data_IF_323768209392
#
_entry.id   IF_323768209392
#
_cell.length_a   1.000
_cell.length_b   1.000
_cell.length_c   1.000
_cell.angle_alpha   90.00
_cell.angle_beta   90.00
_cell.angle_gamma   90.00
#
_symmetry.space_group_name_H-M   'P 1'
#
loop_
_entity.id
_entity.type
_entity.pdbx_description
1 polymer ?
#
# COMPACT_ATOMS: atom_id res chain seq x y z
N UNK A 1 -31.52 -73.64 -30.73
CA UNK A 1 -29.99 -72.27 -30.06
C UNK A 1 -31.23 -71.14 -29.52
N UNK A 2 -30.29 -70.92 -27.98
CA UNK A 2 -31.00 -69.97 -27.30
C UNK A 2 -30.36 -68.79 -27.49
N UNK A 3 -30.69 -67.78 -27.83
CA UNK A 3 -30.25 -66.26 -28.23
C UNK A 3 -29.70 -65.70 -26.73
N UNK A 4 -29.02 -65.15 -26.50
CA UNK A 4 -28.58 -64.50 -25.21
C UNK A 4 -28.69 -62.80 -24.96
N UNK A 5 -29.19 -62.27 -24.82
CA UNK A 5 -29.51 -60.88 -25.23
C UNK A 5 -28.30 -60.40 -24.37
N UNK A 6 -27.73 -59.92 -24.01
CA UNK A 6 -26.56 -59.04 -23.36
C UNK A 6 -27.30 -57.92 -22.91
N UNK A 7 -28.18 -57.23 -21.85
CA UNK A 7 -28.06 -55.79 -21.64
C UNK A 7 -26.94 -55.09 -21.41
N UNK A 8 -26.90 -54.08 -22.41
CA UNK A 8 -25.62 -53.01 -21.69
C UNK A 8 -25.83 -51.61 -20.97
N UNK A 9 -25.72 -51.86 -19.80
CA UNK A 9 -26.17 -51.14 -17.95
C UNK A 9 -24.95 -49.76 -19.02
N UNK A 10 -25.03 -48.72 -19.54
CA UNK A 10 -24.62 -47.43 -19.69
C UNK A 10 -25.00 -46.32 -18.24
N UNK A 11 -23.55 -46.81 -17.51
CA UNK A 11 -23.25 -46.27 -16.25
C UNK A 11 -23.20 -44.71 -16.43
N UNK A 12 -24.45 -43.47 -16.37
CA UNK A 12 -24.19 -41.90 -16.54
C UNK A 12 -23.20 -41.53 -15.43
N UNK A 13 -21.87 -41.54 -15.54
CA UNK A 13 -21.42 -40.38 -14.37
C UNK A 13 -21.01 -39.21 -14.04
N UNK A 14 -22.58 -38.34 -13.41
CA UNK A 14 -22.91 -37.26 -13.10
C UNK A 14 -21.36 -36.84 -12.15
N UNK A 15 -20.79 -36.14 -13.02
CA UNK A 15 -19.86 -35.22 -12.60
C UNK A 15 -20.06 -34.09 -11.90
N UNK A 16 -20.45 -33.94 -10.79
CA UNK A 16 -20.74 -32.80 -10.03
C UNK A 16 -19.81 -31.58 -10.16
N UNK A 17 -19.80 -30.78 -10.54
CA UNK A 17 -18.90 -29.55 -10.72
C UNK A 17 -19.23 -29.07 -9.37
N UNK A 18 -18.08 -29.36 -8.34
CA UNK A 18 -18.50 -28.19 -7.30
C UNK A 18 -17.78 -27.00 -7.81
N UNK A 19 -18.51 -26.09 -7.93
CA UNK A 19 -18.28 -24.52 -7.58
C UNK A 19 -18.15 -24.39 -6.15
N UNK A 20 -16.72 -23.59 -6.21
CA UNK A 20 -16.42 -23.42 -4.85
C UNK A 20 -16.94 -21.91 -4.39
N UNK A 21 -17.76 -22.06 -3.96
CA UNK A 21 -19.17 -21.20 -2.74
C UNK A 21 -17.95 -20.29 -2.35
N UNK A 22 -18.76 -18.73 -3.23
CA UNK A 22 -17.56 -17.93 -2.73
C UNK A 22 -18.92 -17.45 -1.41
N UNK A 23 -17.65 -17.35 -0.12
CA UNK A 23 -18.40 -17.22 0.88
C UNK A 23 -19.54 -16.01 0.88
N UNK A 24 -20.74 -16.33 1.01
CA UNK A 24 -22.12 -15.64 1.29
C UNK A 24 -21.80 -14.39 1.56
N UNK A 25 -21.79 -13.26 1.04
CA UNK A 25 -21.79 -12.02 1.37
C UNK A 25 -22.33 -11.58 2.60
N UNK A 26 -22.33 -10.92 3.36
CA UNK A 26 -23.09 -10.22 5.14
C UNK A 26 -24.37 -9.64 3.86
N UNK A 27 -25.30 -9.58 4.31
CA UNK A 27 -26.59 -9.21 3.90
C UNK A 27 -26.89 -8.32 4.95
N UNK A 28 -26.66 -8.17 6.26
CA UNK A 28 -26.74 -7.20 7.25
C UNK A 28 -25.62 -7.05 8.35
N UNK A 29 -25.62 -5.74 8.82
CA UNK A 29 -24.66 -5.38 9.93
C UNK A 29 -25.45 -5.41 11.46
N UNK A 30 -25.68 -6.77 11.63
CA UNK A 30 -25.56 -7.14 13.43
C UNK A 30 -25.30 -6.36 14.44
N UNK A 31 -25.38 -6.50 16.21
CA UNK A 31 -24.56 -5.75 17.25
C UNK A 31 -23.30 -5.86 16.71
N UNK A 32 -22.59 -5.57 17.43
CA UNK A 32 -21.15 -5.44 17.28
C UNK A 32 -20.54 -7.33 18.15
N UNK A 33 -19.70 -7.93 17.84
CA UNK A 33 -19.14 -9.00 18.63
C UNK A 33 -18.19 -8.59 19.62
N UNK A 34 -17.86 -7.06 19.93
CA UNK A 34 -16.99 -6.77 21.31
C UNK A 34 -15.53 -6.46 20.95
N UNK A 35 -15.43 -6.98 19.77
CA UNK A 35 -13.71 -6.37 19.18
C UNK A 35 -13.68 -6.58 18.11
N UNK A 36 -12.70 -6.37 17.56
CA UNK A 36 -12.27 -5.92 15.96
C UNK A 36 -10.70 -6.60 16.27
N UNK A 37 -10.04 -7.37 15.68
CA UNK A 37 -8.55 -7.52 15.26
C UNK A 37 -8.00 -7.05 14.20
N UNK A 38 -7.27 -6.47 13.92
CA UNK A 38 -6.70 -5.47 12.78
C UNK A 38 -5.47 -5.86 12.59
N UNK A 39 -4.90 -6.02 11.73
CA UNK A 39 -3.33 -5.95 11.06
C UNK A 39 -3.27 -4.48 10.00
N UNK A 40 -2.12 -3.22 10.37
CA UNK A 40 -2.01 -2.19 10.05
C UNK A 40 -0.61 -1.80 10.02
N UNK A 41 -0.66 -1.06 8.80
CA UNK A 41 0.84 -0.47 9.57
C UNK A 41 0.76 0.76 10.15
N UNK A 42 1.93 0.97 10.56
CA UNK A 42 2.38 1.47 12.03
C UNK A 42 1.95 3.28 11.56
N UNK A 43 1.56 3.79 12.76
CA UNK A 43 1.18 4.92 13.08
C UNK A 43 -0.38 4.77 11.70
N UNK A 44 -0.94 3.87 11.17
CA UNK A 44 -2.61 4.09 10.92
C UNK A 44 -4.14 4.04 11.79
N UNK A 45 -3.62 3.60 12.67
CA UNK A 45 -4.87 3.21 13.91
C UNK A 45 -4.41 3.97 14.97
N UNK A 46 -4.78 5.15 15.69
CA UNK A 46 -4.17 5.70 16.78
C UNK A 46 -5.53 6.17 17.67
N UNK A 47 -5.43 6.00 19.25
CA UNK A 47 -5.75 5.89 20.35
C UNK A 47 -5.57 6.80 21.41
N UNK A 48 -5.05 7.96 20.56
CA UNK A 48 -4.12 9.19 21.49
C UNK A 48 -3.10 8.79 22.66
N UNK A 49 -2.68 7.90 22.28
CA UNK A 49 -1.32 7.28 22.85
C UNK A 49 -0.47 7.63 22.96
N UNK A 50 -0.11 8.10 21.04
CA UNK A 50 0.60 8.44 20.64
C UNK A 50 0.89 9.93 20.97
N UNK A 51 -0.56 10.76 20.71
CA UNK A 51 -0.52 12.30 20.94
C UNK A 51 -1.83 12.28 20.97
N UNK A 52 -2.09 12.90 22.38
CA UNK A 52 -3.99 12.55 22.12
C UNK A 52 -4.98 13.77 21.55
N UNK A 53 -4.31 14.49 21.11
CA UNK A 53 -5.29 15.43 19.32
C UNK A 53 -5.30 14.22 18.25
N UNK A 54 -4.87 13.04 18.57
CA UNK A 54 -5.08 12.08 17.06
C UNK A 54 -5.83 10.68 17.73
N UNK A 55 -7.01 11.14 17.72
CA UNK A 55 -7.57 9.43 18.93
C UNK A 55 -9.20 9.47 17.41
N UNK A 56 -9.15 8.44 16.89
CA UNK A 56 -10.18 8.08 16.14
C UNK A 56 -10.98 6.90 16.78
N UNK A 57 -10.16 6.01 17.77
CA UNK A 57 -10.48 4.76 17.98
C UNK A 57 -11.38 5.13 19.53
N UNK A 58 -11.25 5.96 19.92
CA UNK A 58 -11.90 5.83 21.41
C UNK A 58 -13.16 6.34 21.18
N UNK A 59 -13.81 6.90 20.36
CA UNK A 59 -15.11 7.23 19.80
C UNK A 59 -16.23 6.16 19.24
N UNK A 60 -14.76 5.58 18.63
CA UNK A 60 -15.67 4.13 17.83
C UNK A 60 -15.81 3.06 18.91
N UNK A 61 -14.89 2.67 20.25
CA UNK A 61 -15.03 1.78 20.75
C UNK A 61 -16.30 2.05 21.43
N UNK A 62 -16.52 3.45 21.92
CA UNK A 62 -17.60 3.69 23.39
C UNK A 62 -19.11 3.77 22.42
N UNK A 63 -19.38 3.99 21.25
CA UNK A 63 -20.37 3.81 20.22
C UNK A 63 -20.88 2.42 19.31
N UNK A 64 -19.56 1.95 19.63
CA UNK A 64 -19.97 0.23 18.98
C UNK A 64 -19.59 -1.08 19.54
N UNK A 65 -19.30 -0.47 20.79
CA UNK A 65 -19.03 -1.30 21.76
C UNK A 65 -17.80 -2.36 21.29
N UNK A 66 -17.09 -2.14 20.03
CA UNK A 66 -16.16 -3.00 19.34
C UNK A 66 -14.91 -2.72 19.80
N UNK A 67 -14.36 -3.47 20.61
CA UNK A 67 -12.80 -3.17 21.18
C UNK A 67 -12.01 -3.40 19.89
N UNK A 68 -11.10 -1.74 19.78
CA UNK A 68 -9.73 -2.10 18.39
C UNK A 68 -8.58 -2.62 18.97
N UNK A 69 -8.35 -4.03 18.84
CA UNK A 69 -7.05 -4.65 18.99
C UNK A 69 -5.89 -4.60 17.71
N UNK A 70 -4.60 -3.80 17.70
CA UNK A 70 -3.78 -3.61 16.31
C UNK A 70 -2.84 -4.66 16.76
N UNK A 71 -2.82 -5.33 15.45
CA UNK A 71 -1.42 -5.70 14.92
C UNK A 71 -0.67 -4.76 14.00
N UNK A 72 0.32 -4.26 14.51
CA UNK A 72 1.29 -3.97 13.20
C UNK A 72 2.12 -4.52 12.28
N UNK A 73 2.26 -4.60 11.21
CA UNK A 73 3.61 -5.16 10.21
C UNK A 73 3.91 -4.33 9.39
N UNK A 74 5.18 -4.08 9.14
CA UNK A 74 6.23 -3.32 8.68
C UNK A 74 6.35 -3.12 6.81
N UNK A 75 5.67 -4.53 6.62
CA UNK A 75 5.76 -4.62 5.06
C UNK A 75 4.01 -5.19 4.54
N UNK A 76 4.56 -5.21 3.16
CA UNK A 76 3.17 -6.01 2.45
C UNK A 76 3.62 -7.41 2.66
N UNK A 77 4.67 -7.70 3.04
CA UNK A 77 4.90 -9.49 2.93
C UNK A 77 4.22 -10.06 4.04
N UNK A 78 5.30 -9.10 5.17
CA UNK A 78 4.74 -9.39 6.59
C UNK A 78 2.56 -9.56 7.07
N UNK A 79 1.92 -8.73 6.19
CA UNK A 79 0.45 -8.63 5.85
C UNK A 79 0.22 -9.55 5.45
N UNK A 80 0.59 -9.99 4.58
CA UNK A 80 -0.03 -11.49 3.74
C UNK A 80 0.70 -12.81 4.67
N UNK A 81 1.52 -12.64 5.09
CA UNK A 81 2.01 -13.61 5.84
C UNK A 81 1.05 -13.90 7.61
N UNK A 82 0.90 -12.62 8.12
CA UNK A 82 -0.37 -12.75 8.92
C UNK A 82 -1.15 -13.07 8.84
N UNK A 83 -1.96 -12.85 7.84
CA UNK A 83 -3.58 -12.92 6.79
C UNK A 83 -3.39 -14.12 6.35
N UNK A 84 -2.66 -15.06 6.38
CA UNK A 84 -2.39 -16.52 6.21
C UNK A 84 -2.48 -17.43 7.18
N UNK A 85 -1.53 -16.94 8.28
CA UNK A 85 -2.18 -17.59 9.76
C UNK A 85 -3.19 -17.18 10.49
N UNK A 86 -4.06 -16.24 10.13
CA UNK A 86 -5.87 -15.98 10.01
C UNK A 86 -5.09 -15.08 12.09
N UNK A 87 -6.37 -15.59 12.45
CA UNK A 87 -7.16 -14.65 13.83
C UNK A 87 -6.73 -13.46 14.07
N UNK A 88 -7.00 -12.86 12.81
CA UNK A 88 -7.24 -10.96 12.19
C UNK A 88 -9.11 -10.99 11.77
N UNK A 89 -9.36 -9.93 11.93
CA UNK A 89 -10.62 -9.64 11.02
C UNK A 89 -10.54 -8.97 9.73
N UNK A 90 -9.47 -7.52 10.47
CA UNK A 90 -9.13 -6.61 9.21
C UNK A 90 -7.87 -6.96 8.78
N UNK A 91 -7.04 -6.30 7.44
CA UNK A 91 -6.08 -5.75 7.49
C UNK A 91 -6.36 -4.30 6.55
N UNK A 92 -5.36 -3.56 6.58
CA UNK A 92 -5.21 -2.42 5.91
C UNK A 92 -4.26 -2.42 5.10
N UNK A 93 -3.94 -2.63 3.80
CA UNK A 93 -3.30 -3.41 2.69
C UNK A 93 -3.09 -2.64 1.44
N UNK A 94 -1.84 -2.25 1.34
CA UNK A 94 -1.70 -1.75 -0.09
C UNK A 94 -2.06 -2.91 -0.96
N UNK A 95 -1.82 -1.95 -2.34
CA UNK A 95 -2.50 -2.43 -3.93
C UNK A 95 -1.50 -4.05 -3.87
N UNK A 96 -0.13 -3.93 -3.61
CA UNK A 96 0.55 -4.60 -4.14
C UNK A 96 0.36 -6.46 -2.77
N UNK A 97 -0.22 -6.03 -1.34
CA UNK A 97 -0.45 -6.95 -0.43
C UNK A 97 -1.97 -7.45 -1.50
N UNK A 98 -2.80 -6.46 -1.11
CA UNK A 98 -4.33 -6.95 -1.37
C UNK A 98 -4.37 -7.82 -2.80
N UNK A 99 -4.00 -7.86 -3.79
CA UNK A 99 -3.98 -8.06 -5.04
C UNK A 99 -3.61 -9.74 -4.41
N UNK A 100 -2.48 -10.07 -3.78
CA UNK A 100 -2.28 -11.52 -3.28
C UNK A 100 -3.20 -11.79 -2.17
N UNK A 101 -3.62 -11.26 -1.64
CA UNK A 101 -5.00 -11.32 -0.10
C UNK A 101 -6.00 -11.81 -1.30
N UNK A 102 -6.39 -11.40 -2.26
CA UNK A 102 -7.55 -11.57 -3.17
C UNK A 102 -7.45 -13.00 -4.06
N UNK A 103 -6.46 -13.62 -4.68
CA UNK A 103 -5.95 -14.43 -5.34
C UNK A 103 -5.94 -15.34 -4.10
N UNK A 104 -5.49 -15.47 -3.10
CA UNK A 104 -5.18 -15.97 -2.25
C UNK A 104 -6.59 -16.68 -1.49
N UNK A 105 -6.96 -15.76 -1.60
CA UNK A 105 -8.52 -16.07 -0.93
C UNK A 105 -8.71 -15.87 0.68
N UNK A 106 -7.38 -15.18 1.11
CA UNK A 106 -7.44 -14.41 2.57
C UNK A 106 -8.04 -13.85 2.84
N UNK A 107 -9.06 -12.79 1.86
CA UNK A 107 -10.13 -11.58 2.19
C UNK A 107 -11.17 -12.09 1.68
N UNK A 108 -12.46 -11.52 1.87
CA UNK A 108 -13.82 -12.15 1.21
C UNK A 108 -14.46 -11.06 0.30
N UNK A 109 -14.93 -10.93 -0.63
CA UNK A 109 -16.02 -9.77 -1.23
C UNK A 109 -17.19 -9.38 -0.02
N UNK A 110 -16.74 -7.89 0.37
CA UNK A 110 -17.94 -7.03 0.88
C UNK A 110 -18.46 -6.42 0.37
N UNK A 111 -20.01 -6.25 1.21
CA UNK A 111 -20.78 -6.02 0.74
C UNK A 111 -21.32 -4.27 0.82
N UNK A 112 -20.55 -2.93 -0.22
CA UNK A 112 -21.11 -1.76 0.08
C UNK A 112 -22.00 -1.57 0.61
N UNK A 113 -23.22 -1.97 0.32
CA UNK A 113 -25.23 -1.25 0.82
C UNK A 113 -24.67 -1.53 2.07
N UNK A 114 -23.90 -1.78 2.64
CA UNK A 114 -23.82 -2.44 4.29
C UNK A 114 -22.94 -0.94 5.02
N UNK A 115 -22.64 -0.56 3.85
CA UNK A 115 -21.46 0.75 4.68
C UNK A 115 -22.01 2.17 3.84
N UNK A 116 -22.60 2.83 5.01
CA UNK A 116 -23.10 3.83 4.54
C UNK A 116 -22.31 5.18 4.12
N UNK A 117 -21.00 5.01 4.72
CA UNK A 117 -20.53 6.02 4.70
C UNK A 117 -19.91 5.76 3.22
N UNK A 118 -19.53 4.60 2.23
CA UNK A 118 -19.15 4.38 0.90
C UNK A 118 -19.43 5.43 -0.55
N UNK A 119 -20.25 5.89 -0.06
CA UNK A 119 -20.97 7.07 -0.85
C UNK A 119 -20.15 8.25 -1.08
N UNK A 120 -19.33 8.39 -0.07
CA UNK A 120 -18.45 9.79 0.12
C UNK A 120 -17.08 9.55 0.13
N UNK A 121 -17.17 7.95 -0.53
CA UNK A 121 -15.52 7.63 -0.85
C UNK A 121 -15.11 8.24 -2.63
N UNK A 122 -13.86 8.86 -2.41
CA UNK A 122 -13.31 9.56 -4.13
C UNK A 122 -13.51 8.42 -5.02
N UNK A 123 -14.65 8.54 -6.56
CA UNK A 123 -15.15 7.67 -7.13
C UNK A 123 -13.62 7.23 -7.87
N UNK A 124 -12.31 7.57 -7.68
CA UNK A 124 -11.38 7.17 -8.13
C UNK A 124 -11.32 6.31 -7.52
N UNK A 125 -11.25 5.56 -6.12
CA UNK A 125 -10.83 4.40 -5.46
C UNK A 125 -11.85 3.99 -5.46
N UNK A 126 -13.58 3.75 -5.54
CA UNK A 126 -14.29 3.19 -4.89
C UNK A 126 -14.30 1.53 -5.79
N UNK A 127 -13.67 1.78 -7.55
CA UNK A 127 -13.78 0.40 -7.97
C UNK A 127 -12.05 0.19 -8.57
N UNK A 128 -10.98 0.81 -7.41
CA UNK A 128 -9.73 0.75 -7.99
C UNK A 128 -9.29 -0.83 -8.75
N UNK A 129 -8.04 -0.99 -9.25
CA UNK A 129 -7.79 -2.40 -9.85
C UNK A 129 -7.47 -3.21 -8.63
N UNK A 130 -6.66 -2.26 -7.90
CA UNK A 130 -6.03 -2.91 -6.27
C UNK A 130 -6.97 -3.42 -5.09
N UNK A 131 -8.19 -3.14 -5.23
CA UNK A 131 -9.28 -2.85 -4.64
C UNK A 131 -10.67 -4.14 -4.94
N UNK A 132 -10.79 -4.07 -6.34
CA UNK A 132 -11.85 -4.44 -7.33
C UNK A 132 -10.95 -5.63 -7.79
N UNK A 133 -11.61 -6.82 -8.08
CA UNK A 133 -12.00 -8.03 -9.32
C UNK A 133 -12.91 -8.22 -9.76
N UNK A 134 -13.20 -8.01 -11.41
CA UNK A 134 -13.92 -8.85 -11.57
C UNK A 134 -15.61 -7.95 -11.17
N UNK A 135 -15.29 -6.46 -10.91
CA UNK A 135 -16.59 -6.26 -10.55
C UNK A 135 -17.00 -6.25 -9.18
N UNK A 136 -16.29 -7.37 -8.27
CA UNK A 136 -16.24 -7.57 -6.87
C UNK A 136 -15.61 -6.22 -6.03
N UNK A 137 -15.88 -5.83 -4.97
CA UNK A 137 -15.28 -5.11 -4.06
C UNK A 137 -14.44 -6.29 -2.51
N UNK A 138 -13.56 -5.86 -2.41
CA UNK A 138 -12.91 -6.52 -1.34
C UNK A 138 -12.54 -6.02 -0.43
N UNK A 139 -12.96 -4.54 -0.18
CA UNK A 139 -12.67 -3.66 0.99
C UNK A 139 -12.83 -2.18 0.84
N UNK A 140 -12.88 -1.61 2.12
CA UNK A 140 -12.89 -0.04 2.08
C UNK A 140 -11.01 0.98 1.68
N UNK A 141 -11.44 1.32 0.60
CA UNK A 141 -10.54 2.53 0.34
C UNK A 141 -10.04 3.52 1.59
N UNK A 142 -8.72 3.04 2.58
CA UNK A 142 -8.63 3.99 3.63
C UNK A 142 -8.09 5.19 3.61
N UNK A 143 -7.12 5.19 3.20
CA UNK A 143 -6.35 6.40 2.61
C UNK A 143 -5.22 6.15 1.42
N UNK A 144 -4.62 7.41 0.72
CA UNK A 144 -3.58 7.15 0.08
C UNK A 144 -2.49 8.44 -0.21
N UNK A 145 -1.81 8.04 -1.03
CA UNK A 145 -0.17 9.21 -0.89
C UNK A 145 0.65 8.04 -1.57
N UNK A 146 1.61 9.77 -2.20
CA UNK A 146 3.14 9.17 -3.37
C UNK A 146 3.79 9.03 -2.05
N UNK A 147 4.88 7.84 -2.44
CA UNK A 147 5.87 7.71 -2.37
C UNK A 147 7.35 8.83 -2.48
N UNK A 148 7.56 9.70 -1.39
CA UNK A 148 8.11 11.11 -1.79
C UNK A 148 9.76 10.78 -1.25
N UNK A 149 10.55 12.13 -2.36
CA UNK A 149 12.04 12.07 -2.28
C UNK A 149 11.84 12.46 -0.81
N UNK A 150 12.52 11.99 0.34
CA UNK A 150 13.04 13.23 1.27
C UNK A 150 14.53 13.40 1.61
N UNK A 151 14.35 14.49 2.02
CA UNK A 151 15.27 15.24 1.94
C UNK A 151 16.08 16.24 2.92
N UNK A 152 17.90 16.63 3.00
CA UNK A 152 17.64 17.83 4.29
C UNK A 152 17.84 18.95 3.74
N UNK A 153 17.46 19.66 4.36
CA UNK A 153 17.57 21.10 3.70
C UNK A 153 18.82 21.55 3.94
N UNK A 154 19.40 21.40 5.17
CA UNK A 154 21.35 21.88 5.15
C UNK A 154 22.14 21.24 3.97
N UNK A 155 21.56 20.36 3.20
CA UNK A 155 22.36 20.25 2.08
C UNK A 155 21.59 20.40 0.83
N UNK A 156 20.39 20.56 0.85
CA UNK A 156 19.67 20.84 -0.83
C UNK A 156 18.74 21.73 -0.07
N UNK A 157 19.47 23.32 -0.96
CA UNK A 157 18.67 24.38 -0.65
C UNK A 157 17.53 24.54 -1.31
N UNK A 158 17.57 23.89 -2.39
CA UNK A 158 16.56 23.73 -3.15
C UNK A 158 15.95 21.82 -3.25
N UNK A 159 15.09 22.37 -3.73
CA UNK A 159 14.21 20.65 -3.88
C UNK A 159 14.90 19.74 -4.75
N UNK A 160 15.40 18.48 -4.46
CA UNK A 160 15.94 18.06 -5.51
C UNK A 160 14.81 17.21 -6.78
N UNK A 161 15.07 17.60 -8.06
CA UNK A 161 14.13 17.59 -8.95
C UNK A 161 14.13 16.24 -9.72
N UNK A 162 14.83 15.36 -9.10
CA UNK A 162 15.10 13.71 -10.00
C UNK A 162 15.17 12.60 -8.96
N UNK A 163 14.95 11.79 -8.87
CA UNK A 163 15.51 10.40 -8.35
C UNK A 163 16.54 9.91 -8.41
N UNK A 164 17.06 10.50 -9.37
CA UNK A 164 18.82 10.31 -9.57
C UNK A 164 19.89 10.24 -8.48
N UNK A 165 19.33 11.88 -7.27
CA UNK A 165 19.65 12.03 -6.17
C UNK A 165 20.14 10.13 -5.55
N UNK A 166 19.42 9.17 -5.45
CA UNK A 166 19.08 8.22 -4.80
C UNK A 166 19.23 7.12 -5.48
N UNK A 167 19.27 7.14 -6.96
CA UNK A 167 19.93 5.61 -8.18
C UNK A 167 21.31 6.04 -8.41
N UNK A 168 21.55 7.56 -8.80
CA UNK A 168 23.10 7.38 -9.57
C UNK A 168 24.15 8.04 -8.30
N UNK A 169 25.55 7.90 -8.52
CA UNK A 169 26.70 8.45 -7.97
C UNK A 169 26.86 9.63 -8.06
N UNK A 170 26.62 10.95 -7.62
CA UNK A 170 26.92 12.05 -7.84
C UNK A 170 27.43 13.06 -6.69
N UNK A 171 28.42 14.30 -6.99
CA UNK A 171 28.21 15.15 -6.33
C UNK A 171 26.92 15.95 -5.64
N UNK A 172 26.74 15.95 -4.12
CA UNK A 172 25.69 16.92 -3.49
C UNK A 172 25.76 17.82 -3.73
N UNK A 173 25.06 18.94 -3.79
CA UNK A 173 24.88 20.66 -3.26
C UNK A 173 26.02 20.80 -2.21
N UNK A 174 26.13 20.21 -1.01
CA UNK A 174 27.35 20.11 -0.16
C UNK A 174 28.86 20.16 -0.55
N UNK A 175 29.48 19.60 -1.71
CA UNK A 175 30.06 19.22 -2.67
C UNK A 175 30.94 17.86 -1.85
N UNK A 176 30.01 17.02 -1.61
CA UNK A 176 30.54 15.62 -0.94
C UNK A 176 29.17 14.61 -1.92
N UNK A 177 30.02 13.44 -1.93
CA UNK A 177 29.26 12.30 -2.65
C UNK A 177 28.10 11.90 -2.15
N UNK A 178 26.98 11.38 -2.57
CA UNK A 178 25.65 10.82 -2.03
C UNK A 178 26.26 9.38 -1.78
N UNK A 179 27.15 8.84 -1.62
CA UNK A 179 27.69 7.39 -1.12
C UNK A 179 27.80 7.09 -0.02
N UNK A 180 26.75 5.98 0.74
CA UNK A 180 26.86 5.80 2.04
C UNK A 180 25.50 7.04 2.59
N UNK A 181 25.24 7.65 2.05
CA UNK A 181 24.35 8.94 2.41
C UNK A 181 23.10 8.76 2.10
N UNK A 182 22.80 7.91 0.85
CA UNK A 182 21.22 8.02 0.61
C UNK A 182 20.50 6.65 1.18
N UNK A 183 19.77 6.41 0.80
CA UNK A 183 18.81 5.60 1.27
C UNK A 183 17.71 5.00 0.49
N UNK A 184 17.26 3.86 0.31
CA UNK A 184 15.70 3.29 -0.28
C UNK A 184 14.79 2.44 0.79
N UNK A 185 13.48 2.61 0.59
CA UNK A 185 12.87 1.05 0.86
C UNK A 185 13.37 -0.26 1.11
N UNK A 186 12.92 -0.83 1.45
CA UNK A 186 13.24 -2.22 1.82
C UNK A 186 12.34 -3.26 1.04
N UNK A 187 12.21 -3.35 -0.17
CA UNK A 187 10.92 -4.33 -0.49
C UNK A 187 11.00 -4.64 -1.69
N UNK A 188 10.85 -5.55 -2.63
CA UNK A 188 10.75 -6.04 -3.63
C UNK A 188 10.27 -4.83 -4.74
N UNK A 189 8.81 -4.11 -4.14
CA UNK A 189 7.89 -3.50 -4.68
C UNK A 189 8.65 -2.32 -4.93
N UNK A 190 9.93 -1.99 -4.43
CA UNK A 190 10.85 -0.83 -4.60
C UNK A 190 11.66 -0.60 -5.57
N UNK A 191 11.41 -1.96 -6.75
CA UNK A 191 11.98 -2.43 -8.08
C UNK A 191 11.06 -1.03 -8.93
N UNK A 192 9.76 -0.58 -8.75
CA UNK A 192 8.93 0.37 -9.36
C UNK A 192 9.38 1.34 -9.46
N UNK A 193 10.02 1.86 -8.28
CA UNK A 193 10.87 3.31 -8.31
C UNK A 193 11.49 3.46 -9.10
N UNK A 194 12.48 2.30 -9.60
CA UNK A 194 13.70 2.56 -10.54
C UNK A 194 13.25 2.48 -12.09
N UNK A 195 11.99 1.47 -11.88
CA UNK A 195 11.26 1.85 -13.29
C UNK A 195 10.88 2.86 -13.50
N UNK A 196 9.87 3.59 -12.91
CA UNK A 196 9.35 5.40 -12.82
C UNK A 196 10.56 6.15 -13.07
N UNK A 197 11.73 5.83 -12.44
CA UNK A 197 13.09 6.89 -12.69
C UNK A 197 13.53 6.69 -14.54
N UNK A 198 13.55 4.98 -14.41
CA UNK A 198 13.91 4.57 -16.27
C UNK A 198 12.92 5.26 -17.27
N UNK A 199 11.51 5.24 -17.01
CA UNK A 199 10.75 5.57 -17.96
C UNK A 199 10.91 6.87 -18.59
N UNK A 200 11.66 8.12 -17.95
CA UNK A 200 12.18 9.71 -17.89
C UNK A 200 13.60 9.54 -18.70
N UNK A 201 14.53 8.57 -17.65
CA UNK A 201 15.82 8.63 -17.94
C UNK A 201 16.74 8.00 -18.97
N UNK A 202 15.79 6.90 -19.52
CA UNK A 202 15.79 5.78 -20.67
C UNK A 202 14.13 5.29 -21.42
N UNK A 203 13.68 6.65 -22.41
CA UNK A 203 12.68 6.25 -22.96
C UNK A 203 12.47 5.16 -23.80
N UNK A 204 13.71 5.08 -24.51
CA UNK A 204 13.91 4.01 -25.17
C UNK A 204 13.98 2.69 -24.88
N UNK A 205 13.71 2.35 -23.91
CA UNK A 205 12.94 1.41 -23.03
C UNK A 205 11.88 0.99 -23.18
N UNK A 206 10.89 2.14 -23.49
CA UNK A 206 9.09 1.76 -23.88
C UNK A 206 8.84 1.44 -22.81
N UNK A 207 8.82 1.89 -20.96
CA UNK A 207 8.20 1.17 -19.97
C UNK A 207 7.18 2.63 -20.01
N UNK A 208 5.78 1.68 -19.77
CA UNK A 208 4.89 2.19 -19.88
C UNK A 208 4.06 2.17 -18.75
N UNK A 209 4.52 1.33 -17.99
CA UNK A 209 3.80 0.81 -16.48
C UNK A 209 4.66 0.03 -15.92
N UNK A 210 5.35 0.92 -14.29
CA UNK A 210 6.28 0.34 -14.05
C UNK A 210 6.06 -0.95 -13.33
N UNK A 211 4.89 -1.50 -13.21
CA UNK A 211 4.72 -2.89 -12.70
C UNK A 211 4.76 -3.89 -13.36
N UNK A 212 4.30 -3.83 -14.96
CA UNK A 212 4.42 -4.34 -15.96
C UNK A 212 5.60 -4.63 -16.93
N UNK A 213 6.81 -4.98 -16.69
CA UNK A 213 7.83 -5.24 -17.15
C UNK A 213 8.43 -6.03 -18.11
N UNK A 214 8.39 -6.48 -19.07
CA UNK A 214 9.24 -7.51 -19.83
C UNK A 214 10.32 -8.07 -19.56
N UNK A 215 11.26 -8.69 -19.72
CA UNK A 215 12.13 -9.37 -19.74
C UNK A 215 14.05 -7.99 -19.74
N UNK A 216 13.74 -7.59 -20.77
CA UNK A 216 14.86 -6.39 -20.61
C UNK A 216 14.17 -4.92 -19.94
N UNK A 217 13.65 -4.70 -19.78
CA UNK A 217 13.17 -3.98 -18.94
C UNK A 217 13.39 -3.99 -17.61
N UNK A 218 13.06 -5.35 -17.20
CA UNK A 218 13.24 -5.42 -15.93
C UNK A 218 14.77 -5.88 -15.66
N UNK A 219 15.63 -6.22 -16.38
CA UNK A 219 16.94 -6.36 -16.25
C UNK A 219 17.69 -5.21 -16.23
N UNK A 220 17.21 -4.03 -17.11
CA UNK A 220 17.67 -2.37 -16.92
C UNK A 220 17.36 -2.17 -15.73
N UNK A 221 16.19 -2.39 -14.80
CA UNK A 221 15.64 -2.12 -13.59
C UNK A 221 17.04 -2.85 -12.64
N UNK A 222 16.80 -3.88 -12.72
CA UNK A 222 18.01 -4.65 -11.63
C UNK A 222 19.51 -4.11 -12.09
N UNK A 223 19.64 -4.25 -12.84
CA UNK A 223 20.69 -3.04 -12.98
C UNK A 223 21.04 -2.05 -12.85
N UNK A 224 20.33 -0.94 -12.30
CA UNK A 224 20.05 -0.09 -11.75
C UNK A 224 20.00 0.20 -10.47
N UNK A 225 19.41 -1.10 -9.87
CA UNK A 225 19.21 -0.75 -8.29
C UNK A 225 20.80 -1.73 -7.93
N UNK A 226 20.81 -2.42 -9.08
CA UNK A 226 22.55 -3.31 -8.79
C UNK A 226 23.59 -1.94 -8.16
N UNK A 227 23.55 -1.04 -9.25
CA UNK A 227 24.08 0.12 -9.05
C UNK A 227 23.84 0.88 -7.76
N UNK A 228 22.97 1.03 -7.60
CA UNK A 228 22.63 1.73 -6.42
C UNK A 228 22.79 1.24 -5.12
N UNK A 229 23.29 -0.34 -5.30
CA UNK A 229 23.80 -0.97 -3.73
C UNK A 229 24.75 -0.16 -2.91
N UNK A 230 25.76 0.26 -4.39
CA UNK A 230 27.00 0.61 -3.49
C UNK A 230 26.52 2.07 -3.28
N UNK A 231 25.26 2.69 -3.25
CA UNK A 231 25.58 4.31 -2.88
C UNK A 231 24.57 4.04 -1.93
N UNK A 232 23.72 3.11 -1.36
CA UNK A 232 22.90 3.10 -0.34
C UNK A 232 23.91 2.46 1.34
N UNK A 233 23.80 3.26 2.11
CA UNK A 233 24.04 2.49 3.74
C UNK A 233 23.29 2.02 4.24
N UNK A 234 22.24 1.93 4.27
CA UNK A 234 21.20 1.00 4.95
C UNK A 234 19.84 1.01 3.97
N UNK A 235 19.07 -0.22 3.46
CA UNK A 235 17.75 -0.42 2.95
C UNK A 235 17.24 -0.07 4.54
N UNK A 236 16.03 0.86 4.34
CA UNK A 236 14.89 0.69 5.47
C UNK A 236 13.40 0.56 5.08
N UNK A 237 13.12 -0.89 6.00
CA UNK A 237 11.82 -2.00 6.56
C UNK A 237 10.68 -1.17 7.13
N UNK A 238 11.38 -0.14 8.28
CA UNK A 238 10.64 0.37 9.22
C UNK A 238 10.53 1.73 9.51
N UNK A 239 9.58 2.36 9.53
CA UNK A 239 9.77 4.06 9.48
C UNK A 239 9.96 4.26 10.67
N UNK A 240 10.47 3.92 11.62
CA UNK A 240 10.81 4.19 13.11
C UNK A 240 12.50 4.23 12.58
N UNK A 241 13.34 3.19 12.14
CA UNK A 241 14.62 2.76 11.90
C UNK A 241 14.81 4.32 10.93
N UNK A 242 14.09 4.41 9.22
CA UNK A 242 14.09 5.62 8.64
C UNK A 242 14.09 7.20 9.24
N UNK A 243 13.49 7.01 10.62
CA UNK A 243 13.27 8.50 11.13
C UNK A 243 14.70 8.77 12.40
N UNK A 244 15.37 7.14 12.67
CA UNK A 244 16.21 7.57 12.82
C UNK A 244 17.71 7.85 12.63
N UNK A 245 17.63 6.80 11.45
CA UNK A 245 18.65 7.13 10.23
C UNK A 245 19.28 8.65 9.98
N UNK A 246 17.70 9.02 9.53
CA UNK A 246 17.73 10.93 9.37
C UNK A 246 18.46 11.93 10.33
N UNK A 247 18.21 11.17 11.88
CA UNK A 247 18.40 11.68 12.82
C UNK A 247 20.09 11.30 13.57
N UNK A 248 20.47 10.78 13.31
CA UNK A 248 21.87 10.04 13.65
C UNK A 248 23.04 9.38 12.82
N UNK A 249 22.26 8.68 11.74
CA UNK A 249 23.38 8.07 10.61
C UNK A 249 24.05 9.15 9.37
N UNK A 250 23.35 10.42 9.17
CA UNK A 250 24.04 11.20 8.35
C UNK A 250 23.23 10.68 7.09
N UNK A 251 22.03 10.53 6.88
CA UNK A 251 21.41 10.44 5.78
C UNK A 251 20.83 11.60 5.08
N UNK A 252 20.75 11.70 4.11
CA UNK A 252 20.13 13.05 3.38
C UNK A 252 19.33 13.32 2.26
N UNK A 253 19.19 12.28 1.72
CA UNK A 253 18.36 11.77 0.90
C UNK A 253 17.83 10.29 0.96
N UNK A 254 16.47 10.11 0.93
CA UNK A 254 15.93 8.85 0.34
C UNK A 254 14.76 8.48 -0.03
N UNK A 255 13.72 7.73 -0.60
CA UNK A 255 12.31 7.04 -0.65
C UNK A 255 11.91 7.03 0.62
N UNK A 256 10.89 7.56 0.92
CA UNK A 256 9.98 7.92 2.20
C UNK A 256 9.05 7.90 2.37
N UNK A 257 8.11 7.64 3.01
CA UNK A 257 6.28 8.11 2.87
C UNK A 257 6.59 9.04 3.71
N UNK A 258 5.28 10.09 3.54
CA UNK A 258 4.92 11.63 3.99
C UNK A 258 5.03 11.33 6.01
N UNK A 259 4.47 9.85 6.32
CA UNK A 259 4.67 9.52 7.95
C UNK A 259 6.12 10.34 8.75
N UNK A 260 7.58 9.98 7.58
CA UNK A 260 8.34 9.84 8.25
C UNK A 260 9.13 11.20 8.54
N UNK A 261 8.42 11.86 7.46
CA UNK A 261 8.85 13.66 7.37
C UNK A 261 8.02 14.34 8.10
N UNK A 262 6.96 14.12 8.61
CA UNK A 262 6.13 14.67 9.30
C UNK A 262 6.91 14.35 10.76
N UNK A 263 6.86 13.39 11.14
CA UNK A 263 7.53 12.91 12.85
C UNK A 263 9.07 13.69 12.47
N UNK A 264 9.56 13.90 11.45
CA UNK A 264 10.55 14.52 11.35
C UNK A 264 10.90 16.24 11.77
N UNK A 265 10.03 16.40 10.66
CA UNK A 265 9.52 18.08 10.85
C UNK A 265 9.22 18.52 12.19
N UNK A 266 8.67 17.51 13.03
CA UNK A 266 7.33 17.96 14.52
C UNK A 266 8.60 17.81 15.52
N UNK A 267 9.93 16.81 15.29
CA UNK A 267 10.96 16.97 15.71
C UNK A 267 12.75 18.06 15.86
N UNK A 268 11.67 19.04 14.63
CA UNK A 268 12.44 20.55 14.08
C UNK A 268 13.26 19.99 13.54
N UNK A 269 13.51 18.52 12.48
CA UNK A 269 14.65 18.29 12.21
C UNK A 269 14.96 19.03 10.79
N UNK A 270 15.89 19.64 9.70
CA UNK A 270 15.43 20.24 8.45
C UNK A 270 15.59 19.18 7.31
N UNK A 271 14.49 18.53 7.64
CA UNK A 271 13.96 17.46 6.32
C UNK A 271 12.16 17.98 5.91
N UNK A 272 12.71 17.73 4.41
CA UNK A 272 11.80 17.85 3.92
C UNK A 272 11.25 17.28 2.97
N UNK A 273 10.54 17.51 1.81
CA UNK A 273 10.02 16.29 0.78
C UNK A 273 9.37 16.80 -0.26
N UNK A 274 9.82 16.05 -1.79
CA UNK A 274 9.34 16.67 -2.51
C UNK A 274 8.83 15.18 -3.68
N UNK A 275 7.92 15.60 -4.71
CA UNK A 275 7.51 14.33 -5.81
C UNK A 275 8.61 14.96 -7.00
N UNK A 276 9.54 14.38 -7.46
CA UNK A 276 10.46 14.41 -8.52
C UNK A 276 10.18 14.64 -10.23
N UNK A 277 10.21 15.24 -10.51
CA UNK A 277 10.04 15.25 -11.98
C UNK A 277 9.62 14.27 -12.65
N UNK A 278 10.05 13.16 -12.59
CA UNK A 278 9.79 11.80 -13.40
C UNK A 278 8.29 11.14 -12.46
N UNK A 279 7.67 11.80 -11.67
CA UNK A 279 6.54 11.17 -10.66
C UNK A 279 7.13 10.34 -9.39
N UNK A 280 6.38 9.45 -9.32
CA UNK A 280 6.65 8.43 -8.15
C UNK A 280 5.60 7.62 -7.87
N UNK A 281 6.05 6.07 -7.62
CA UNK A 281 5.13 5.24 -7.13
C UNK A 281 4.37 6.04 -5.84
N UNK A 282 3.07 5.33 -5.59
CA UNK A 282 2.27 5.39 -4.08
C UNK A 282 1.51 4.11 -3.86
N UNK A 283 1.12 4.44 -2.71
CA UNK A 283 0.04 3.45 -2.07
C UNK A 283 -1.31 4.08 -1.45
N UNK A 284 -2.00 2.87 -1.82
CA UNK A 284 -3.53 3.64 -1.97
C UNK A 284 -4.27 2.33 -1.32
N UNK A 285 -4.35 2.42 0.22
CA UNK A 285 -4.49 1.33 0.90
C UNK A 285 -5.87 0.76 1.27
N UNK A 286 -6.61 -0.27 1.94
CA UNK A 286 -7.69 -0.55 1.69
C UNK A 286 -7.46 -1.56 2.93
N UNK A 287 -8.77 -1.22 3.51
CA UNK A 287 -9.62 -1.87 4.81
C UNK A 287 -10.31 -3.25 4.15
N UNK A 288 -9.40 -4.33 4.61
CA UNK A 288 -9.86 -5.85 3.83
C UNK A 288 -10.54 -6.81 5.07
N UNK A 289 -11.51 -7.24 4.50
CA UNK A 289 -12.17 -8.61 5.98
C UNK A 289 -11.64 -9.32 5.49
N UNK A 290 -10.85 -10.56 6.31
CA UNK A 290 -10.48 -11.41 6.37
C UNK A 290 -11.34 -12.96 5.87
N UNK A 291 -11.42 -13.86 5.66
CA UNK A 291 -12.22 -14.85 4.87
C UNK A 291 -12.75 -15.35 5.57
N UNK A 292 -12.16 -15.57 7.52
CA UNK A 292 -12.65 -16.11 8.22
C UNK A 292 -12.79 -15.28 9.49
N UNK A 293 -13.24 -14.07 9.22
CA UNK A 293 -13.23 -12.95 10.29
C UNK A 293 -14.16 -13.57 11.10
N UNK A 294 -13.76 -13.06 12.53
CA UNK A 294 -14.39 -13.93 13.54
C UNK A 294 -15.49 -13.15 14.01
N UNK A 295 -15.08 -11.44 14.00
CA UNK A 295 -16.23 -10.44 14.13
C UNK A 295 -16.21 -9.43 13.02
N UNK A 296 -17.55 -9.74 11.89
CA UNK A 296 -17.72 -9.39 11.04
C UNK A 296 -18.38 -8.17 10.89
N UNK A 297 -19.30 -8.02 12.02
CA UNK A 297 -19.92 -6.76 12.48
C UNK A 297 -19.06 -5.79 12.71
N UNK A 298 -18.31 -5.82 13.70
CA UNK A 298 -17.27 -5.44 14.49
C UNK A 298 -16.66 -4.47 13.01
N UNK A 299 -16.14 -5.25 12.02
CA UNK A 299 -15.51 -5.21 11.10
C UNK A 299 -16.17 -4.01 10.06
N UNK A 300 -17.20 -4.28 9.90
CA UNK A 300 -17.80 -3.58 9.06
C UNK A 300 -18.25 -2.10 9.47
N UNK A 301 -18.96 -2.20 10.70
CA UNK A 301 -18.97 -0.94 11.61
C UNK A 301 -17.26 -0.11 11.96
N UNK A 302 -15.86 -0.60 11.70
CA UNK A 302 -15.03 -0.29 11.29
C UNK A 302 -14.62 0.74 10.25
N UNK A 303 -15.05 -0.27 9.31
CA UNK A 303 -14.90 0.33 7.54
C UNK A 303 -16.06 1.55 7.53
N UNK A 304 -17.53 1.24 8.09
CA UNK A 304 -17.53 2.73 7.95
C UNK A 304 -17.47 3.69 8.62
N UNK A 305 -16.82 3.41 10.24
CA UNK A 305 -16.29 4.83 10.98
C UNK A 305 -14.88 5.43 10.21
N UNK A 306 -14.00 4.53 9.56
CA UNK A 306 -12.90 4.62 8.87
C UNK A 306 -13.28 5.71 7.90
N UNK A 307 -14.69 5.32 7.12
CA UNK A 307 -14.67 6.58 6.00
C UNK A 307 -15.84 8.11 6.26
N UNK A 308 -15.77 7.75 7.73
CA UNK A 308 -16.37 9.61 8.50
C UNK A 308 -15.44 10.44 7.95
N UNK A 309 -15.92 11.81 7.46
CA UNK A 309 -15.65 12.45 6.53
C UNK A 309 -14.15 13.09 7.75
N UNK A 310 -14.51 13.17 9.38
CA UNK A 310 -13.94 13.65 10.34
C UNK A 310 -12.16 12.87 10.62
N UNK A 311 -12.92 11.33 10.45
CA UNK A 311 -11.62 10.68 11.20
C UNK A 311 -11.18 10.79 10.08
N UNK A 312 -11.46 10.52 8.32
CA UNK A 312 -10.21 10.80 7.46
C UNK A 312 -9.49 11.89 7.69
N UNK A 313 -9.63 12.84 7.94
CA UNK A 313 -9.28 13.95 8.32
C UNK A 313 -8.20 13.74 9.02
N UNK A 314 -8.60 13.79 10.32
CA UNK A 314 -7.80 12.87 11.47
C UNK A 314 -6.49 11.91 11.08
N UNK A 315 -7.29 11.03 10.17
CA UNK A 315 -5.57 10.22 9.94
C UNK A 315 -5.20 10.51 8.68
N UNK A 316 -5.36 11.66 7.72
CA UNK A 316 -4.41 12.08 6.77
C UNK A 316 -3.58 13.27 7.19
N UNK A 317 -4.70 13.86 8.29
CA UNK A 317 -3.43 14.90 9.01
C UNK A 317 -2.55 14.21 9.71
N UNK A 318 -2.51 12.96 10.33
CA UNK A 318 -1.66 12.60 11.30
C UNK A 318 -0.46 11.70 9.97
N UNK A 319 -0.72 10.97 9.28
CA UNK A 319 0.06 10.56 8.38
C UNK A 319 0.90 11.21 7.40
N UNK A 320 0.41 12.23 6.97
CA UNK A 320 0.85 13.48 5.63
C UNK A 320 0.02 12.48 4.48
N UNK A 321 -0.77 12.04 4.51
CA UNK A 321 -1.48 11.05 3.09
C UNK A 321 -2.72 12.27 2.97
N UNK A 322 -3.37 11.85 1.74
CA UNK A 322 -4.46 12.02 1.33
C UNK A 322 -5.56 11.16 1.58
N UNK A 323 -7.01 11.54 2.08
CA UNK A 323 -7.89 10.90 2.50
C UNK A 323 -8.44 10.39 1.38
N UNK A 324 -9.41 9.19 2.12
CA UNK A 324 -10.08 8.42 0.95
C UNK A 324 -11.63 9.03 0.44
N UNK A 325 -11.88 10.04 1.47
CA UNK A 325 -13.27 10.79 1.44
C UNK A 325 -12.84 11.96 0.91
N UNK A 326 -12.98 12.82 0.13
CA UNK A 326 -12.88 14.19 -0.08
C UNK A 326 -13.36 15.37 0.56
N UNK A 327 -14.33 15.45 1.20
CA UNK A 327 -15.20 15.95 2.20
C UNK A 327 -14.00 16.07 3.30
N UNK A 328 -13.43 15.20 3.48
CA UNK A 328 -12.41 15.44 4.53
C UNK A 328 -11.27 16.91 4.47
N UNK A 329 -10.76 17.25 3.56
CA UNK A 329 -10.33 17.88 3.07
C UNK A 329 -10.92 19.51 3.25
N UNK A 330 -12.22 19.61 4.14
CA UNK A 330 -12.49 20.80 4.52
C UNK A 330 -13.14 20.60 5.78
N UNK A 331 -12.84 21.94 6.71
CA UNK A 331 -13.52 21.93 7.72
C UNK A 331 -12.75 20.79 8.82
N UNK A 332 -11.63 20.34 8.60
CA UNK A 332 -11.12 19.23 9.72
C UNK A 332 -9.71 20.20 10.36
N UNK A 333 -9.62 20.50 11.75
CA UNK A 333 -9.11 21.03 12.41
C UNK A 333 -7.54 20.36 12.24
N UNK A 334 -7.01 19.56 12.37
CA UNK A 334 -6.30 19.03 12.64
C UNK A 334 -5.62 18.96 10.84
N UNK A 335 -5.83 18.62 9.93
CA UNK A 335 -5.83 18.49 8.31
C UNK A 335 -5.74 19.85 7.92
N UNK A 336 -6.72 21.03 8.07
CA UNK A 336 -6.35 21.83 7.26
C UNK A 336 -7.31 22.01 6.23
N UNK A 337 -7.68 23.39 5.79
CA UNK A 337 -7.98 23.15 4.32
C UNK A 337 -7.35 23.09 3.12
N UNK A 338 -5.88 23.47 3.47
CA UNK A 338 -4.72 23.11 3.11
C UNK A 338 -3.93 21.74 3.00
N UNK A 339 -4.09 20.94 4.18
CA UNK A 339 -3.77 20.17 4.02
C UNK A 339 -3.83 18.97 2.75
N UNK A 340 -4.90 18.65 2.25
CA UNK A 340 -4.99 17.84 1.06
C UNK A 340 -4.56 17.72 -0.38
N UNK A 341 -4.27 19.96 -0.36
CA UNK A 341 -3.48 19.90 -1.42
C UNK A 341 -2.11 19.56 -1.23
N UNK A 342 -1.45 20.11 -0.02
CA UNK A 342 -0.44 19.62 0.61
C UNK A 342 0.63 18.48 0.85
N UNK A 343 -0.70 17.29 0.87
CA UNK A 343 -0.34 16.09 0.71
C UNK A 343 -0.53 15.36 -0.67
N UNK A 344 -1.01 16.32 -1.35
CA UNK A 344 -1.18 15.70 -3.11
C UNK A 344 -2.06 15.33 -3.27
N UNK A 345 -3.42 15.76 -3.24
CA UNK A 345 -4.23 15.63 -3.45
C UNK A 345 -4.46 15.49 -5.06
N UNK A 346 -4.11 16.73 -5.84
CA UNK A 346 -3.91 17.01 -6.99
C UNK A 346 -2.89 16.24 -8.28
N UNK A 347 -2.32 15.42 -7.36
CA UNK A 347 -0.80 14.75 -8.11
C UNK A 347 -1.67 13.15 -8.22
N UNK A 348 -2.68 13.15 -8.25
CA UNK A 348 -3.35 11.45 -8.41
C UNK A 348 -2.60 10.82 -9.62
N UNK A 349 -2.87 11.66 -10.60
CA UNK A 349 -2.44 10.99 -11.99
C UNK A 349 -1.15 10.82 -12.39
N UNK A 350 -0.40 11.44 -11.03
CA UNK A 350 1.33 11.18 -11.28
C UNK A 350 2.17 10.40 -10.64
N UNK A 351 1.14 10.02 -9.84
CA UNK A 351 1.27 8.51 -8.82
C UNK A 351 0.96 7.20 -9.87
N UNK A 352 1.74 6.48 -9.90
CA UNK A 352 2.16 5.17 -10.02
C UNK A 352 1.75 4.39 -8.61
N UNK A 353 0.32 3.86 -8.69
CA UNK A 353 0.00 3.21 -7.01
C UNK A 353 0.55 1.76 -7.58
N UNK A 354 0.60 1.13 -5.85
CA UNK A 354 1.16 0.11 -5.57
C UNK A 354 0.56 -1.12 -6.47
N UNK A 355 0.83 -2.22 -7.18
CA UNK A 355 -0.24 -3.40 -7.61
C UNK A 355 0.95 -4.80 -7.78
N UNK A 356 0.82 -5.22 -7.71
CA UNK A 356 1.17 -7.02 -7.34
C UNK A 356 1.71 -7.25 -9.22
N UNK A 357 2.84 -7.24 -9.35
CA UNK A 357 3.34 -7.44 -10.59
C UNK A 357 3.52 -9.00 -11.07
N UNK A 358 2.50 -8.80 -12.40
CA UNK A 358 2.11 -10.65 -12.85
C UNK A 358 2.98 -10.60 -13.98
N UNK A 359 2.67 -12.28 -14.03
CA UNK A 359 3.22 -13.23 -15.77
C UNK A 359 2.96 -12.84 -17.01
N UNK A 360 1.69 -11.89 -16.96
CA UNK A 360 0.59 -11.74 -17.75
C UNK A 360 0.68 -9.93 -17.73
N UNK A 361 1.10 -9.58 -18.86
CA UNK A 361 0.92 -8.12 -19.22
C UNK A 361 -0.60 -7.85 -19.78
N UNK A 362 -1.08 -6.73 -19.29
CA UNK A 362 -2.43 -6.02 -19.52
C UNK A 362 -2.62 -5.81 -21.21
N UNK A 363 -1.00 -4.95 -21.89
CA UNK A 363 -0.51 -5.21 -23.27
C UNK A 363 0.12 -6.32 -23.01
N UNK A 364 -0.15 -6.58 -24.73
CA UNK A 364 0.00 -7.97 -25.06
C UNK A 364 1.66 -8.37 -24.61
N UNK A 365 1.89 -9.37 -24.43
CA UNK A 365 2.92 -10.39 -23.54
C UNK A 365 3.59 -10.80 -22.43
N UNK A 366 4.23 -10.97 -22.41
CA UNK A 366 4.94 -11.52 -20.93
C UNK A 366 5.63 -10.88 -20.01
N UNK A 367 5.42 -10.45 -18.96
CA UNK A 367 6.27 -9.64 -17.81
C UNK A 367 6.70 -10.64 -16.85
N UNK A 368 7.03 -10.02 -15.96
CA UNK A 368 8.33 -10.58 -14.98
C UNK A 368 7.70 -10.52 -13.81
N UNK A 369 6.93 -11.90 -13.16
CA UNK A 369 5.66 -12.24 -11.80
C UNK A 369 6.66 -11.42 -10.92
N UNK A 370 6.38 -11.43 -9.61
CA UNK A 370 6.68 -10.97 -8.82
C UNK A 370 7.58 -11.54 -7.65
N UNK A 371 7.35 -13.02 -8.11
CA UNK A 371 7.92 -13.93 -7.48
C UNK A 371 9.78 -13.90 -7.84
N UNK A 372 9.86 -13.49 -9.23
CA UNK A 372 10.81 -13.14 -9.87
C UNK A 372 11.31 -11.79 -9.37
N UNK A 373 10.34 -10.91 -9.10
CA UNK A 373 10.75 -9.62 -8.54
C UNK A 373 11.61 -9.68 -7.16
N UNK A 374 10.76 -10.31 -6.30
CA UNK A 374 11.17 -10.64 -5.06
C UNK A 374 13.07 -11.42 -5.38
N UNK A 375 13.03 -12.57 -5.99
CA UNK A 375 14.04 -13.45 -5.84
C UNK A 375 15.61 -12.58 -6.55
N UNK A 376 15.24 -11.85 -7.26
CA UNK A 376 16.64 -11.06 -7.92
C UNK A 376 16.44 -9.76 -7.19
N UNK A 377 15.58 -9.32 -6.79
CA UNK A 377 15.70 -8.41 -5.36
C UNK A 377 16.48 -8.50 -4.44
N UNK A 378 16.52 -10.24 -3.44
CA UNK A 378 16.89 -10.58 -2.44
C UNK A 378 18.63 -10.77 -2.74
N UNK A 379 18.63 -11.17 -4.47
CA UNK A 379 20.14 -11.48 -4.78
C UNK A 379 20.73 -10.09 -4.89
N UNK A 380 20.08 -8.58 -5.36
CA UNK A 380 20.85 -7.27 -5.16
C UNK A 380 21.20 -7.29 -3.82
N UNK A 381 20.47 -7.51 -2.63
CA UNK A 381 20.96 -7.09 -1.40
C UNK A 381 21.49 -7.82 -0.82
N UNK A 382 21.38 -9.44 -1.00
CA UNK A 382 23.25 -10.05 -0.66
C UNK A 382 23.94 -10.04 -1.46
N UNK A 383 24.47 -8.78 -2.03
CA UNK A 383 26.29 -8.04 -3.18
C UNK A 383 26.43 -7.30 -2.41
#
# INVERSE_FOLDING_TARGET
>A
MKSIQTSMIAFLAATSFVTPALADMMTAVGAGEGQVDIVAWPGYIENGSADKAYDWVSDFEKSSGCKVNVKTAASSDEMVTLMNQGGFDLVTASGDASLRLIAGKKVQPINTDLIANWKNVDPRLQSAAWNTVDGIHYGTPYQWGPNVLAYNTNVFKEAPTSWGVVFEEQNLPDGKSNKGRVQSYYGAIALADAAVYLMTKKPELGIKDPYELNKDQFAAVIALVTGQRALVGRYWGDAAVQVDDFKNEGVVASSSWPYQVNLLQADKKPIASTIPAEGATGWSDTTMLHANAAHPNCAYLWMNHSLDAKVQGDIAAWFGSVPAVPAACKGNALLTDAGCDTNGFANFDKIHFWRTPTAKCEAEGTCVSYSQWSKEYIAVQGK
#
